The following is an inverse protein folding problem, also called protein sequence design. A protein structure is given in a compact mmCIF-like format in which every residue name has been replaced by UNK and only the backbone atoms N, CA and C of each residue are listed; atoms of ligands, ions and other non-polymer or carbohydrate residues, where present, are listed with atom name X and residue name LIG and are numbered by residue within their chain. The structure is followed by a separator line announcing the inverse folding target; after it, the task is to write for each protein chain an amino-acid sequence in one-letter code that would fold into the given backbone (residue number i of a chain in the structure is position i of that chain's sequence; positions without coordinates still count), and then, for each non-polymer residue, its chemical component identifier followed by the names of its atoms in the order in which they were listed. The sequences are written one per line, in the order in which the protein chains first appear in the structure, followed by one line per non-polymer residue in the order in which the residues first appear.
data_IF_274187435681
#
_entry.id   IF_274187435681
#
_cell.length_a   1.000
_cell.length_b   1.000
_cell.length_c   1.000
_cell.angle_alpha   90.00
_cell.angle_beta   90.00
_cell.angle_gamma   90.00
#
_symmetry.space_group_name_H-M   'P 1'
#
loop_
_entity.id
_entity.type
_entity.pdbx_description
1 polymer ?
#
# COMPACT_ATOMS: atom_id res chain seq x y z
N UNK A 1 16.80 -10.87 8.13
CA UNK A 1 15.88 -9.63 8.86
C UNK A 1 15.50 -10.46 10.18
N UNK A 2 15.20 -9.64 11.25
CA UNK A 2 14.33 -10.25 12.61
C UNK A 2 12.54 -10.03 12.12
N UNK A 3 12.18 -11.07 13.06
CA UNK A 3 10.38 -11.12 12.68
C UNK A 3 9.55 -10.02 12.95
N UNK A 4 10.44 -8.97 14.17
CA UNK A 4 10.00 -8.00 14.34
C UNK A 4 10.31 -6.86 13.17
N UNK A 5 11.19 -6.87 12.54
CA UNK A 5 11.77 -6.34 11.34
C UNK A 5 10.84 -6.19 10.38
N UNK A 6 10.20 -7.27 10.12
CA UNK A 6 9.78 -7.93 9.09
C UNK A 6 8.00 -7.21 9.08
N UNK A 7 7.34 -7.19 10.24
CA UNK A 7 6.13 -7.01 11.05
C UNK A 7 6.25 -5.67 10.74
N UNK A 8 7.27 -4.54 11.44
CA UNK A 8 7.03 -3.33 11.12
C UNK A 8 7.42 -2.45 9.61
N UNK A 9 8.23 -3.52 8.85
CA UNK A 9 8.50 -2.94 7.60
C UNK A 9 7.12 -3.04 7.22
N UNK A 10 6.08 -4.29 6.99
CA UNK A 10 4.51 -4.58 6.48
C UNK A 10 3.78 -3.40 7.29
N UNK A 11 3.31 -2.85 8.07
CA UNK A 11 2.72 -2.26 8.87
C UNK A 11 2.65 -0.82 7.98
N UNK A 12 4.06 -0.13 8.11
CA UNK A 12 4.68 0.38 7.29
C UNK A 12 3.99 1.00 6.22
N UNK A 13 4.54 0.20 5.01
CA UNK A 13 4.10 -0.22 4.14
C UNK A 13 2.70 0.17 3.52
N UNK A 14 2.01 -0.98 4.23
CA UNK A 14 0.44 -0.76 4.50
C UNK A 14 -0.18 0.82 4.90
N UNK A 15 0.24 1.39 5.73
CA UNK A 15 0.03 2.74 6.32
C UNK A 15 0.41 3.87 4.89
N UNK A 16 1.34 3.64 4.59
CA UNK A 16 2.06 4.31 3.03
C UNK A 16 1.46 4.39 1.98
N UNK A 17 1.01 2.94 1.71
CA UNK A 17 -0.15 2.93 0.70
C UNK A 17 -1.46 3.50 0.84
N UNK A 18 -1.94 2.80 2.07
CA UNK A 18 -3.72 3.33 2.09
C UNK A 18 -3.90 4.54 2.11
N UNK A 19 -2.43 5.85 3.17
CA UNK A 19 -2.59 7.14 2.93
C UNK A 19 -2.25 7.75 1.71
N UNK A 20 -1.99 7.46 1.08
CA UNK A 20 -1.52 7.21 -0.69
C UNK A 20 -2.97 7.10 -1.50
N UNK A 21 -3.44 6.28 -1.35
CA UNK A 21 -4.87 6.02 -1.91
C UNK A 21 -5.78 6.89 -1.46
N UNK A 22 -5.39 7.29 0.08
CA UNK A 22 -6.82 8.42 0.33
C UNK A 22 -6.01 9.41 -0.50
N UNK A 23 -5.16 9.70 -0.33
CA UNK A 23 -4.74 11.57 -0.89
C UNK A 23 -4.72 11.62 -2.40
N UNK A 24 -4.81 10.61 -2.94
CA UNK A 24 -5.35 10.14 -4.47
C UNK A 24 -6.92 10.32 -4.79
N UNK A 25 -7.46 10.12 -4.18
CA UNK A 25 -8.58 10.27 -4.35
C UNK A 25 -9.25 8.88 -4.82
N UNK A 26 -8.72 7.78 -5.16
CA UNK A 26 -8.88 6.68 -5.89
C UNK A 26 -10.24 6.19 -5.08
N UNK A 27 -10.61 5.09 -5.73
CA UNK A 27 -11.77 3.96 -5.37
C UNK A 27 -11.54 3.09 -4.29
N UNK A 28 -11.92 2.87 -3.25
CA UNK A 28 -11.97 1.95 -2.52
C UNK A 28 -11.35 0.45 -3.20
N UNK A 29 -12.73 0.12 -4.25
CA UNK A 29 -12.59 -0.68 -5.22
C UNK A 29 -11.03 -0.79 -6.26
N UNK A 30 -10.42 0.12 -6.24
CA UNK A 30 -8.77 0.04 -7.04
C UNK A 30 -8.14 -0.90 -5.94
N UNK A 31 -8.02 -1.01 -4.21
CA UNK A 31 -6.71 -1.90 -3.43
C UNK A 31 -7.58 -2.71 -3.57
N UNK A 32 -8.88 -3.17 -3.56
CA UNK A 32 -9.63 -4.13 -4.18
C UNK A 32 -9.15 -5.39 -5.39
N UNK A 33 -9.09 -4.63 -6.45
CA UNK A 33 -8.93 -4.87 -7.58
C UNK A 33 -7.08 -5.22 -7.51
N UNK A 34 -6.25 -4.62 -6.86
CA UNK A 34 -4.97 -5.18 -6.82
C UNK A 34 -4.87 -6.03 -6.11
N UNK A 35 -5.71 -6.19 -4.86
CA UNK A 35 -5.60 -7.53 -4.08
C UNK A 35 -5.85 -8.42 -4.84
N UNK A 36 -7.01 -8.61 -5.92
CA UNK A 36 -7.52 -9.60 -6.50
C UNK A 36 -6.41 -9.89 -7.36
N UNK A 37 -5.33 -8.71 -8.46
CA UNK A 37 -4.42 -8.91 -9.43
C UNK A 37 -3.53 -10.18 -8.19
N UNK A 38 -2.95 -10.07 -7.73
CA UNK A 38 -1.78 -10.84 -6.35
C UNK A 38 -2.19 -11.90 -6.16
N UNK A 39 -3.77 -12.19 -5.80
CA UNK A 39 -3.72 -13.71 -5.53
C UNK A 39 -3.87 -14.56 -6.79
N UNK A 40 -4.27 -13.89 -8.10
CA UNK A 40 -4.45 -14.77 -9.84
C UNK A 40 -3.30 -15.30 -9.84
N UNK A 41 -2.11 -14.55 -8.94
CA UNK A 41 -0.50 -15.30 -9.54
C UNK A 41 0.13 -15.86 -8.24
N UNK A 42 0.52 -16.82 -8.53
CA UNK A 42 1.44 -17.91 -7.66
C UNK A 42 2.98 -18.16 -8.05
N UNK A 43 3.38 -17.46 -8.82
CA UNK A 43 4.65 -17.47 -8.40
C UNK A 43 5.60 -16.17 -7.50
N UNK A 44 6.59 -16.39 -7.83
CA UNK A 44 7.30 -15.00 -6.85
C UNK A 44 7.48 -13.52 -7.58
N UNK A 45 7.19 -13.44 -9.00
CA UNK A 45 7.12 -12.35 -10.24
C UNK A 45 5.51 -11.36 -9.83
N UNK A 46 4.78 -12.29 -8.69
CA UNK A 46 3.61 -12.13 -8.33
C UNK A 46 3.44 -9.96 -7.45
N UNK A 47 4.94 -10.26 -7.13
CA UNK A 47 4.73 -8.82 -6.54
C UNK A 47 5.66 -7.51 -8.15
N UNK A 48 6.24 -8.33 -8.60
CA UNK A 48 6.89 -7.55 -10.08
C UNK A 48 5.62 -6.80 -10.85
N UNK A 49 4.33 -8.39 -10.77
CA UNK A 49 3.27 -8.27 -11.85
C UNK A 49 2.09 -7.12 -11.16
N UNK A 50 2.30 -7.00 -9.74
CA UNK A 50 1.50 -6.29 -8.82
C UNK A 50 1.97 -4.90 -9.19
N UNK A 51 3.09 -4.49 -9.16
CA UNK A 51 3.51 -3.44 -8.87
C UNK A 51 3.02 -2.66 -10.82
N UNK A 52 3.45 -3.84 -11.50
CA UNK A 52 2.88 -3.30 -13.20
C UNK A 52 1.59 -2.66 -13.39
N UNK A 53 0.85 -3.89 -12.60
CA UNK A 53 -0.80 -3.26 -12.25
C UNK A 53 -1.06 -2.41 -12.05
N UNK A 54 -0.59 -1.74 -10.90
CA UNK A 54 -1.00 -0.45 -10.39
C UNK A 54 -0.56 0.46 -11.30
N UNK A 55 0.78 0.39 -11.68
CA UNK A 55 1.00 1.76 -12.57
C UNK A 55 0.15 1.64 -13.75
N UNK A 56 -0.54 -0.03 -14.45
CA UNK A 56 -1.40 0.22 -15.51
C UNK A 56 -2.77 0.88 -14.85
N UNK A 57 -2.99 0.60 -13.78
CA UNK A 57 -4.32 1.31 -13.31
C UNK A 57 -4.14 2.95 -13.03
N UNK A 58 -3.29 3.27 -12.88
CA UNK A 58 -3.37 4.44 -12.32
C UNK A 58 -3.15 5.00 -13.74
N UNK A 59 -2.57 5.19 -15.20
CA UNK A 59 -2.62 5.48 -15.86
C UNK A 59 -3.67 5.40 -16.78
N UNK A 60 -4.41 4.58 -16.74
CA UNK A 60 -5.86 4.34 -17.05
C UNK A 60 -6.92 5.33 -16.95
N UNK A 61 -6.52 5.35 -15.48
CA UNK A 61 -7.95 6.41 -14.29
C UNK A 61 -7.52 7.76 -14.77
N UNK A 62 -6.42 7.95 -15.20
CA UNK A 62 -5.52 9.67 -14.62
C UNK A 62 -5.51 9.87 -13.35
N UNK A 63 -5.88 9.11 -12.56
CA UNK A 63 -5.64 9.08 -10.75
C UNK A 63 -4.71 7.85 -10.75
N UNK A 64 -4.43 8.01 -8.93
CA UNK A 64 -3.79 6.55 -8.12
C UNK A 64 -2.32 6.83 -8.38
N UNK A 65 -1.81 7.87 -9.02
CA UNK A 65 -0.15 8.05 -9.31
C UNK A 65 0.71 8.05 -8.05
N UNK A 66 0.05 8.46 -6.81
CA UNK A 66 0.83 8.27 -5.61
C UNK A 66 1.23 7.11 -5.26
N UNK A 67 -0.40 6.61 -4.95
CA UNK A 67 -0.32 5.10 -4.80
C UNK A 67 -0.17 3.98 -5.67
N UNK A 68 -0.14 3.92 -6.74
CA UNK A 68 0.84 3.33 -7.98
C UNK A 68 2.25 3.26 -7.72
N UNK A 69 2.76 4.52 -7.18
CA UNK A 69 4.37 4.79 -6.83
C UNK A 69 4.62 3.85 -5.43
N UNK A 70 3.62 3.67 -4.73
CA UNK A 70 3.81 3.38 -3.28
C UNK A 70 3.64 2.06 -3.39
N UNK A 71 2.98 1.46 -4.13
CA UNK A 71 2.87 -0.06 -4.68
C UNK A 71 4.18 -0.17 -4.85
N UNK A 72 4.41 0.47 -6.12
CA UNK A 72 5.75 0.00 -6.57
C UNK A 72 7.39 -0.06 -6.03
N UNK A 73 7.12 0.43 -5.20
CA UNK A 73 8.55 0.82 -3.95
C UNK A 73 8.04 -0.50 -2.81
N UNK A 74 6.97 -0.85 -2.50
CA UNK A 74 6.78 -1.48 -1.45
C UNK A 74 7.10 -2.99 -2.44
N UNK A 75 6.04 -3.59 -3.51
CA UNK A 75 6.59 -4.50 -3.70
C UNK A 75 7.84 -4.78 -4.61
N UNK A 76 8.56 -4.03 -4.67
CA UNK A 76 10.44 -4.15 -4.85
C UNK A 76 10.50 -4.37 -3.87
N UNK A 77 10.90 -3.86 -2.65
CA UNK A 77 11.55 -3.94 -1.39
C UNK A 77 11.02 -4.91 -0.75
N UNK A 78 10.03 -5.88 -0.85
CA UNK A 78 9.63 -7.35 -0.21
C UNK A 78 10.16 -7.78 -0.96
N UNK A 79 10.24 -7.77 -2.92
CA UNK A 79 10.85 -8.64 -3.91
C UNK A 79 12.30 -8.90 -3.40
N UNK A 80 12.88 -7.86 -3.10
CA UNK A 80 14.67 -7.66 -3.14
C UNK A 80 15.22 -8.42 -1.67
N UNK A 81 13.93 -8.32 -0.47
CA UNK A 81 14.02 -8.75 0.92
C UNK A 81 13.87 -10.40 0.76
N UNK A 82 13.44 -10.85 -0.53
CA UNK A 82 12.62 -12.37 -0.67
C UNK A 82 11.58 -13.05 0.30
N UNK A 83 10.74 -11.77 0.33
CA UNK A 83 9.30 -11.69 0.95
C UNK A 83 8.32 -12.33 -0.66
N UNK A 84 7.15 -13.19 0.15
CA UNK A 84 6.24 -13.89 -0.38
C UNK A 84 5.23 -12.87 -0.86
N UNK A 85 4.48 -13.35 -1.57
CA UNK A 85 3.06 -13.24 -1.82
C UNK A 85 2.06 -13.19 -0.42
N UNK A 86 2.31 -13.70 0.30
CA UNK A 86 1.72 -13.56 1.88
C UNK A 86 1.83 -12.15 2.43
N UNK A 87 3.36 -11.67 2.18
CA UNK A 87 3.30 -10.60 2.97
C UNK A 87 3.01 -9.52 2.26
N UNK A 88 3.42 -9.38 1.26
CA UNK A 88 2.43 -8.55 -0.32
C UNK A 88 0.83 -8.41 0.55
N UNK A 89 0.50 -9.53 0.24
CA UNK A 89 -1.11 -9.59 0.70
C UNK A 89 -1.74 -8.74 2.19
N UNK A 90 -0.81 -9.43 3.04
CA UNK A 90 -0.86 -8.60 4.36
C UNK A 90 -0.63 -7.32 4.40
N UNK A 91 0.41 -6.53 3.79
CA UNK A 91 1.04 -4.81 3.00
C UNK A 91 -0.32 -4.28 2.47
N UNK A 92 -0.81 -5.16 1.82
CA UNK A 92 -2.01 -4.61 1.07
C UNK A 92 -3.47 -4.34 1.52
N UNK A 93 -3.64 -5.70 2.30
CA UNK A 93 -4.70 -5.87 3.82
C UNK A 93 -4.90 -4.66 4.82
N UNK A 94 -3.59 -4.38 5.02
CA UNK A 94 -3.29 -2.87 5.85
C UNK A 94 -3.65 -1.97 5.06
N UNK A 95 -3.17 -1.54 4.24
CA UNK A 95 -3.41 -0.63 3.27
C UNK A 95 -4.92 -0.20 2.80
N UNK A 96 -5.70 -1.32 2.71
CA UNK A 96 -6.81 -1.39 2.32
C UNK A 96 -7.76 -0.38 3.56
N UNK A 97 -7.31 -1.04 4.91
CA UNK A 97 -8.19 -0.72 6.72
C UNK A 97 -7.86 0.75 6.82
N UNK A 98 -6.16 1.03 6.68
CA UNK A 98 -5.90 2.46 6.34
C UNK A 98 -6.88 3.00 5.36
N UNK A 99 -6.99 3.06 4.71
CA UNK A 99 -7.69 3.76 3.56
C UNK A 99 -8.54 3.94 3.78
N UNK A 100 -10.01 2.83 4.56
CA UNK A 100 -10.97 3.04 5.08
C UNK A 100 -11.23 4.30 6.46
N UNK A 101 -10.09 3.82 6.99
CA UNK A 101 -10.42 4.46 8.37
C UNK A 101 -9.76 6.04 8.05
N UNK A 102 -9.27 6.66 7.23
CA UNK A 102 -9.02 7.27 6.69
C UNK A 102 -10.31 8.56 6.23
N UNK A 103 -11.27 7.78 5.86
CA UNK A 103 -12.79 8.59 5.09
C UNK A 103 -13.63 8.97 5.79
N UNK A 104 -13.89 9.97 6.04
CA UNK A 104 -14.72 10.31 7.41
C UNK A 104 -13.91 11.11 8.47
N UNK A 105 -12.92 10.73 8.18
CA UNK A 105 -11.66 11.00 9.70
C UNK A 105 -11.28 12.52 9.77
N UNK A 106 -11.15 12.93 8.88
CA UNK A 106 -11.16 14.38 8.28
C UNK A 106 -9.16 14.86 8.27
N UNK A 107 -8.65 13.36 8.53
CA UNK A 107 -6.98 13.59 8.94
C UNK A 107 -7.02 13.69 7.57
N UNK A 108 -5.57 14.67 6.96
CA UNK A 108 -4.97 15.13 5.77
C UNK A 108 -3.63 14.69 5.65
N UNK A 109 -2.94 13.77 5.10
CA UNK A 109 -1.60 13.09 4.94
C UNK A 109 -1.22 14.34 3.60
N UNK A 110 -0.22 14.80 3.90
CA UNK A 110 0.37 15.61 2.78
C UNK A 110 1.77 14.59 2.24
N UNK A 111 1.26 14.70 1.16
CA UNK A 111 2.26 13.99 -0.48
C UNK A 111 3.24 13.62 0.14
N UNK A 112 4.66 15.18 0.62
CA UNK A 112 5.73 14.61 0.65
C UNK A 112 5.96 13.87 1.89
N UNK A 113 5.25 13.62 2.88
CA UNK A 113 4.99 12.82 4.35
C UNK A 113 4.99 11.26 4.11
N UNK A 114 3.87 10.92 2.91
CA UNK A 114 3.75 9.63 2.68
C UNK A 114 5.18 8.69 2.70
N UNK A 115 6.62 9.47 2.19
CA UNK A 115 7.69 8.18 2.19
C UNK A 115 8.04 7.69 3.16
N UNK A 116 7.40 8.68 4.84
CA UNK A 116 8.02 8.41 5.92
C UNK A 116 7.17 8.27 6.72
N UNK A 117 5.53 7.62 6.49
CA UNK A 117 4.96 7.78 7.31
C UNK A 117 5.12 6.14 7.74
N UNK A 118 4.65 6.43 9.63
CA UNK A 118 4.49 5.30 10.27
C UNK A 118 3.36 4.55 10.61
N UNK A 119 2.97 3.69 10.60
CA UNK A 119 1.49 3.41 11.07
C UNK A 119 1.19 4.06 12.49
N UNK A 120 2.38 3.76 13.51
CA UNK A 120 2.58 4.57 14.52
C UNK A 120 2.34 5.60 14.97
N UNK A 121 2.62 6.46 14.08
CA UNK A 121 2.56 7.92 13.37
C UNK A 121 1.23 8.08 13.29
N UNK A 122 0.76 7.67 12.26
CA UNK A 122 -0.98 7.77 11.48
C UNK A 122 -2.22 7.07 12.96
N UNK A 123 -2.07 6.20 13.75
CA UNK A 123 -2.31 6.15 14.37
C UNK A 123 -3.15 6.77 15.79
N UNK A 124 -1.62 8.03 16.33
CA UNK A 124 -1.48 8.76 16.36
C UNK A 124 -2.11 10.19 16.51
N UNK A 125 -2.72 10.04 15.07
CA UNK A 125 -3.78 11.38 14.20
C UNK A 125 -5.26 11.20 14.54
N UNK A 126 -5.35 9.77 15.04
CA UNK A 126 -6.67 9.35 14.83
C UNK A 126 -7.49 9.24 16.42
N UNK A 127 -6.42 9.95 17.42
CA UNK A 127 -6.85 9.66 19.04
C UNK A 127 -7.04 11.38 19.05
N UNK A 128 -7.07 12.12 17.95
CA UNK A 128 -7.45 13.88 18.32
C UNK A 128 -9.08 14.07 18.42
#
# INVERSE_FOLDING_TARGET
MSSTQTEELLLNWGARIGAAAYSDGVKASQLENILAILDVIEAKEALLITALFAYRQARRLGTGNTMARMIQQAMLDLYEKNLTKKEAREVLGIAKWVYEALQGSGIRVQRDQLSKLTLHELLKQFTR
#
